data_IF_510166087332
#
_entry.id   IF_510166087332
#
_cell.length_a   1.000
_cell.length_b   1.000
_cell.length_c   1.000
_cell.angle_alpha   90.00
_cell.angle_beta   90.00
_cell.angle_gamma   90.00
#
_symmetry.space_group_name_H-M   'P 1'
#
loop_
_entity.id
_entity.type
_entity.pdbx_description
1 polymer ?
#
# COMPACT_ATOMS: atom_id res chain seq x y z
N UNK A 1 -12.08 14.01 21.10
CA UNK A 1 -10.16 14.00 20.69
C UNK A 1 -10.22 14.72 20.39
N UNK A 2 -9.25 16.24 21.28
CA UNK A 2 -8.85 17.15 21.20
C UNK A 2 -7.41 17.29 20.37
N UNK A 3 -7.49 17.18 19.03
CA UNK A 3 -7.02 16.61 18.19
C UNK A 3 -6.94 18.22 17.10
N UNK A 4 -5.82 18.86 16.86
CA UNK A 4 -6.15 20.11 15.90
C UNK A 4 -6.65 19.18 14.49
N UNK A 5 -7.49 19.86 13.75
CA UNK A 5 -8.26 19.27 12.86
C UNK A 5 -8.46 20.49 11.15
N UNK A 6 -7.72 20.08 10.42
CA UNK A 6 -7.98 21.30 9.47
C UNK A 6 -8.60 20.81 8.36
N UNK A 7 -9.73 21.37 7.89
CA UNK A 7 -10.20 21.03 6.61
C UNK A 7 -10.10 22.25 5.67
N UNK A 8 -9.62 21.13 4.45
CA UNK A 8 -9.13 21.93 3.27
C UNK A 8 -10.31 20.98 1.99
N UNK A 9 -11.22 22.31 1.57
CA UNK A 9 -11.59 22.04 -0.09
C UNK A 9 -10.52 21.88 -0.99
N UNK A 10 -10.93 20.93 -1.49
CA UNK A 10 -9.92 21.06 -2.91
C UNK A 10 -11.20 20.82 -4.24
N UNK A 11 -10.86 20.71 -5.66
CA UNK A 11 -11.78 20.91 -6.46
C UNK A 11 -11.29 19.28 -7.33
N UNK A 12 -10.81 18.47 -6.70
CA UNK A 12 -10.46 17.34 -7.31
C UNK A 12 -11.35 16.04 -7.51
N UNK A 13 -12.35 16.21 -6.80
CA UNK A 13 -13.45 15.26 -7.20
C UNK A 13 -14.27 15.66 -8.87
N UNK A 14 -14.11 17.27 -8.85
CA UNK A 14 -14.68 17.73 -10.33
C UNK A 14 -13.74 17.03 -11.52
N UNK A 15 -12.47 17.98 -10.89
CA UNK A 15 -11.21 17.43 -12.02
C UNK A 15 -11.32 16.14 -12.60
N UNK A 16 -11.53 15.35 -11.62
CA UNK A 16 -11.02 13.75 -11.88
C UNK A 16 -12.35 12.77 -12.66
N UNK A 17 -13.53 13.40 -12.54
CA UNK A 17 -14.73 12.70 -12.76
C UNK A 17 -15.69 13.48 -14.01
N UNK A 18 -15.25 14.94 -13.84
CA UNK A 18 -16.16 15.26 -15.02
C UNK A 18 -15.38 16.15 -16.40
N UNK A 19 -13.87 16.52 -16.15
CA UNK A 19 -12.63 16.98 -16.69
C UNK A 19 -12.06 16.00 -17.45
N UNK A 20 -11.46 15.52 -16.68
CA UNK A 20 -10.36 14.44 -17.26
C UNK A 20 -10.98 12.92 -17.70
N UNK A 21 -12.25 12.15 -16.95
CA UNK A 21 -13.18 11.10 -17.14
C UNK A 21 -11.90 9.43 -17.86
N UNK A 22 -10.92 9.77 -16.58
CA UNK A 22 -9.83 8.20 -17.22
C UNK A 22 -10.54 6.85 -16.06
N UNK A 23 -10.73 6.50 -17.59
CA UNK A 23 -10.64 4.41 -17.06
C UNK A 23 -10.62 4.35 -15.54
N UNK A 24 -9.40 5.04 -14.99
CA UNK A 24 -9.04 4.73 -14.06
C UNK A 24 -8.84 5.52 -12.74
N UNK A 25 -9.84 6.44 -12.31
CA UNK A 25 -9.96 7.32 -11.53
C UNK A 25 -9.48 7.74 -10.36
N UNK A 26 -9.67 5.85 -9.73
CA UNK A 26 -8.96 5.95 -8.51
C UNK A 26 -7.19 6.51 -8.41
N UNK A 27 -6.58 5.45 -9.46
CA UNK A 27 -4.86 6.06 -8.95
C UNK A 27 -4.99 6.85 -9.22
N UNK A 28 -5.51 7.73 -10.39
CA UNK A 28 -5.44 9.25 -10.41
C UNK A 28 -5.34 10.52 -8.99
N UNK A 29 -6.95 9.96 -8.35
CA UNK A 29 -7.45 10.14 -7.58
C UNK A 29 -6.71 10.10 -6.26
N UNK A 30 -5.75 9.29 -5.63
CA UNK A 30 -4.92 8.57 -5.07
C UNK A 30 -3.62 9.78 -5.09
N UNK A 31 -3.30 9.51 -6.10
CA UNK A 31 -1.66 10.10 -6.53
C UNK A 31 -2.32 11.74 -5.92
N UNK A 32 -2.98 12.46 -6.92
CA UNK A 32 -3.35 13.77 -6.56
C UNK A 32 -3.56 14.16 -5.38
N UNK A 33 -4.66 13.86 -4.50
CA UNK A 33 -5.05 13.67 -2.51
C UNK A 33 -3.34 13.37 -2.04
N UNK A 34 -1.74 12.81 -2.72
CA UNK A 34 -1.32 12.27 -1.89
C UNK A 34 -0.30 13.79 -1.48
N UNK A 35 0.10 14.25 -3.45
CA UNK A 35 0.43 15.46 -3.75
C UNK A 35 0.02 16.58 -2.73
N UNK A 36 -1.28 16.68 -2.84
CA UNK A 36 -1.80 17.83 -2.21
C UNK A 36 -1.86 17.63 -0.62
N UNK A 37 -1.69 16.93 0.10
CA UNK A 37 -1.16 16.21 1.65
C UNK A 37 -0.10 16.60 1.88
N UNK A 38 1.18 16.27 0.90
CA UNK A 38 2.27 16.28 1.22
C UNK A 38 3.07 17.78 0.60
N UNK A 39 2.33 18.64 0.10
CA UNK A 39 2.24 20.41 0.21
C UNK A 39 1.83 21.21 0.99
N UNK A 40 0.63 20.09 2.05
CA UNK A 40 -0.22 20.56 2.98
C UNK A 40 0.47 20.59 4.30
N UNK A 41 1.28 19.31 4.46
CA UNK A 41 2.20 19.28 5.47
C UNK A 41 3.54 19.96 5.38
N UNK A 42 3.99 20.11 4.28
CA UNK A 42 5.68 21.05 4.56
C UNK A 42 4.97 22.45 4.98
N UNK A 43 4.00 22.72 4.21
CA UNK A 43 3.19 24.17 4.70
C UNK A 43 3.06 24.64 5.85
N UNK A 44 2.87 23.47 6.71
CA UNK A 44 2.58 23.50 8.24
C UNK A 44 3.64 22.59 9.01
N UNK A 45 4.83 23.12 8.22
CA UNK A 45 6.13 22.47 8.76
C UNK A 45 6.03 21.29 9.23
N UNK A 46 5.52 20.47 8.86
CA UNK A 46 5.14 18.85 9.28
C UNK A 46 6.30 18.51 8.55
N UNK A 47 7.02 17.26 9.04
CA UNK A 47 8.17 16.44 7.91
C UNK A 47 7.76 14.89 8.19
N UNK A 48 6.34 14.65 8.26
CA UNK A 48 6.21 13.42 8.17
C UNK A 48 4.95 13.24 8.30
N UNK A 49 4.18 12.03 7.06
CA UNK A 49 2.61 12.14 6.66
C UNK A 49 2.33 10.17 7.38
N UNK A 50 1.47 10.56 8.40
CA UNK A 50 1.04 9.32 9.11
C UNK A 50 -0.19 8.70 8.27
N UNK A 51 0.21 7.68 7.43
CA UNK A 51 -1.10 6.87 6.82
C UNK A 51 -1.58 5.97 7.90
N UNK A 52 -3.28 5.41 7.70
CA UNK A 52 -3.68 4.12 8.41
C UNK A 52 -3.54 3.04 8.19
N UNK A 53 -2.53 2.72 7.07
CA UNK A 53 -2.39 1.58 6.27
C UNK A 53 -1.95 0.46 7.58
N UNK A 54 -2.83 -0.82 7.56
CA UNK A 54 -2.69 -1.69 8.49
C UNK A 54 -2.15 -3.34 7.72
N UNK A 55 -1.71 -4.24 8.73
CA UNK A 55 -1.23 -5.27 8.71
C UNK A 55 -1.86 -5.66 7.10
N UNK A 56 -3.02 -5.74 7.09
CA UNK A 56 -3.99 -6.45 6.26
C UNK A 56 -4.06 -5.91 4.46
N UNK A 57 -3.48 -4.64 4.76
CA UNK A 57 -3.46 -3.79 3.61
C UNK A 57 -2.21 -4.09 3.06
N UNK A 58 -0.96 -4.22 3.98
CA UNK A 58 0.04 -4.73 3.26
C UNK A 58 0.32 -6.50 2.58
N UNK A 59 -0.92 -6.95 3.44
CA UNK A 59 -0.52 -8.35 2.42
C UNK A 59 -1.54 -8.25 0.90
N UNK A 60 -2.65 -7.76 1.39
CA UNK A 60 -3.52 -7.67 0.09
C UNK A 60 -2.63 -6.94 -1.04
N UNK A 61 -1.82 -5.76 -0.47
CA UNK A 61 -1.27 -5.31 -1.14
C UNK A 61 0.36 -6.27 -1.92
N UNK A 62 0.31 -7.11 -1.16
CA UNK A 62 1.75 -7.71 -1.96
C UNK A 62 0.97 -8.63 -2.83
N UNK A 63 -0.15 -9.10 -2.65
CA UNK A 63 -0.99 -10.16 -3.66
C UNK A 63 -1.33 -9.49 -4.77
N UNK A 64 -1.81 -8.13 -4.89
CA UNK A 64 -2.07 -7.37 -6.01
C UNK A 64 -0.76 -7.58 -7.04
N UNK A 65 0.39 -7.35 -6.02
CA UNK A 65 1.48 -7.00 -7.34
C UNK A 65 1.93 -8.60 -7.35
N UNK A 66 1.78 -9.17 -6.87
CA UNK A 66 1.98 -10.90 -7.79
C UNK A 66 1.10 -11.15 -8.61
N UNK A 67 0.04 -11.23 -7.86
CA UNK A 67 -0.97 -11.71 -9.20
C UNK A 67 -1.40 -10.70 -10.04
N UNK A 68 -1.50 -9.54 -10.21
CA UNK A 68 -2.10 -8.38 -11.36
C UNK A 68 -0.61 -7.72 -11.75
N UNK A 69 0.16 -7.71 -11.28
CA UNK A 69 1.28 -6.58 -10.85
C UNK A 69 2.56 -7.40 -11.92
N UNK A 70 2.63 -8.52 -11.77
CA UNK A 70 3.57 -9.31 -12.50
C UNK A 70 5.05 -8.62 -11.22
N UNK A 71 4.99 -8.35 -10.30
CA UNK A 71 5.93 -7.96 -9.29
C UNK A 71 5.81 -8.11 -7.99
N UNK A 72 6.78 -8.87 -7.03
CA UNK A 72 6.74 -8.95 -6.20
C UNK A 72 7.30 -7.84 -5.02
N UNK A 73 6.08 -6.92 -4.99
CA UNK A 73 6.25 -5.74 -3.82
C UNK A 73 5.79 -5.70 -3.05
N UNK A 74 6.17 -4.59 -2.16
CA UNK A 74 5.27 -4.39 -0.89
C UNK A 74 5.15 -3.14 -0.28
N UNK A 75 4.34 -2.24 0.27
CA UNK A 75 4.14 -1.22 1.03
C UNK A 75 5.01 -1.19 2.48
N UNK A 76 6.57 -0.69 2.40
CA UNK A 76 7.27 -0.12 3.47
C UNK A 76 6.82 0.42 4.85
N UNK A 77 7.02 0.17 5.82
CA UNK A 77 6.58 0.73 6.83
C UNK A 77 6.83 2.28 7.12
N UNK A 78 7.75 2.77 6.68
CA UNK A 78 8.97 3.89 6.53
C UNK A 78 9.29 4.31 5.12
N UNK A 79 8.93 5.07 4.47
CA UNK A 79 9.35 5.58 3.00
C UNK A 79 10.05 7.16 3.12
N UNK A 80 10.84 7.53 2.65
CA UNK A 80 11.40 8.68 2.03
C UNK A 80 10.72 9.43 1.11
N UNK A 81 9.83 10.52 1.07
CA UNK A 81 9.46 11.20 -0.28
C UNK A 81 10.69 11.49 -1.23
N UNK A 82 10.09 10.99 -2.56
CA UNK A 82 11.21 11.23 -3.90
C UNK A 82 10.87 13.04 -3.99
N UNK A 83 9.21 13.32 -3.93
CA UNK A 83 9.35 14.47 -4.72
C UNK A 83 9.02 15.59 -3.81
N UNK A 84 8.89 14.67 -2.21
CA UNK A 84 9.42 16.20 -1.31
C UNK A 84 10.52 16.35 -0.46
N UNK A 85 11.28 16.39 -0.36
CA UNK A 85 12.46 16.66 0.44
C UNK A 85 12.41 16.96 1.63
N UNK A 86 12.94 15.90 2.23
CA UNK A 86 12.91 15.81 3.64
C UNK A 86 11.32 15.37 4.32
N UNK A 87 10.60 15.10 3.38
CA UNK A 87 9.57 14.27 3.75
C UNK A 87 9.50 12.62 3.84
N UNK A 88 8.90 12.21 5.19
CA UNK A 88 8.50 10.63 4.97
C UNK A 88 7.20 10.69 5.05
N UNK A 89 7.27 9.36 4.76
CA UNK A 89 5.78 8.49 4.95
C UNK A 89 5.82 7.86 5.93
N UNK A 90 5.17 7.43 7.27
CA UNK A 90 5.07 6.77 8.44
C UNK A 90 4.02 6.04 8.23
N UNK A 91 3.54 4.59 8.69
CA UNK A 91 2.46 3.71 8.69
C UNK A 91 2.74 3.17 10.22
N UNK A 92 2.10 3.53 10.91
CA UNK A 92 2.21 3.38 12.20
C UNK A 92 1.41 2.48 12.50
N UNK A 93 0.38 1.62 12.32
CA UNK A 93 -0.25 0.26 12.33
C UNK A 93 0.07 -0.89 11.33
N UNK A 94 0.85 -0.67 10.62
CA UNK A 94 1.42 -1.66 9.82
C UNK A 94 1.92 -2.50 10.56
N UNK A 95 1.93 -3.01 11.82
CA UNK A 95 2.15 -4.62 12.23
C UNK A 95 0.40 -4.51 12.90
N UNK A 96 -0.94 -4.10 12.81
CA UNK A 96 -1.92 -3.62 13.41
C UNK A 96 -3.38 -4.83 12.57
N UNK A 97 -3.49 -5.75 12.85
CA UNK A 97 -4.60 -6.41 11.84
C UNK A 97 -5.63 -5.37 11.91
N UNK A 98 -6.46 -5.43 10.88
CA UNK A 98 -8.00 -5.05 10.44
C UNK A 98 -8.54 -5.07 11.73
N UNK A 99 -8.88 -6.43 11.97
CA UNK A 99 -9.90 -6.98 12.69
C UNK A 99 -9.46 -6.07 14.81
N UNK A 100 -8.09 -5.87 14.91
CA UNK A 100 -8.31 -5.16 16.38
C UNK A 100 -8.85 -4.04 16.15
N UNK A 101 -8.70 -2.87 14.61
CA UNK A 101 -8.89 -2.15 14.77
C UNK A 101 -10.31 -2.08 14.77
N UNK A 102 -10.85 -2.40 14.01
CA UNK A 102 -12.41 -2.71 13.69
C UNK A 102 -13.31 -2.81 15.61
N UNK A 103 -12.37 -3.60 16.37
CA UNK A 103 -12.88 -3.98 17.82
C UNK A 103 -12.42 -2.98 18.42
N UNK A 104 -11.19 -2.47 18.34
CA UNK A 104 -11.03 -1.16 19.11
C UNK A 104 -12.18 0.41 18.88
N UNK A 105 -12.32 0.48 17.59
CA UNK A 105 -13.55 1.55 16.79
C UNK A 105 -14.50 1.24 17.77
N UNK A 106 -14.88 0.04 17.48
CA UNK A 106 -16.34 -0.94 18.29
C UNK A 106 -16.59 -0.46 19.80
N UNK A 107 -15.32 -0.72 20.26
CA UNK A 107 -15.41 -0.87 21.92
C UNK A 107 -15.45 0.83 22.54
N UNK A 108 -14.90 1.81 21.45
CA UNK A 108 -14.67 3.36 21.69
C UNK A 108 -16.20 4.06 20.95
N UNK A 109 -17.02 3.41 20.94
CA UNK A 109 -18.25 3.87 20.00
C UNK A 109 -17.90 4.84 18.65
N UNK A 110 -16.20 4.64 17.93
CA UNK A 110 -16.37 5.48 17.20
C UNK A 110 -16.86 5.06 15.72
N UNK A 111 -17.60 6.33 15.07
CA UNK A 111 -17.98 6.27 13.60
C UNK A 111 -17.00 7.13 12.83
N UNK A 112 -17.16 6.60 11.75
CA UNK A 112 -16.22 6.85 10.53
C UNK A 112 -16.73 7.12 9.07
N UNK A 113 -16.47 8.35 8.74
CA UNK A 113 -17.28 8.42 7.43
C UNK A 113 -16.90 6.98 6.70
N UNK A 114 -17.89 6.99 5.86
CA UNK A 114 -17.83 5.83 4.77
C UNK A 114 -16.80 7.02 3.47
N UNK A 115 -16.42 6.07 2.10
CA UNK A 115 -15.90 6.64 1.45
C UNK A 115 -16.85 6.97 0.40
N UNK A 116 -17.45 8.86 0.49
CA UNK A 116 -18.33 9.42 -0.09
C UNK A 116 -18.03 9.83 -1.49
N UNK A 117 -17.45 8.91 -2.09
CA UNK A 117 -16.70 8.52 -3.96
C UNK A 117 -17.95 8.00 -4.70
N UNK A 118 -18.52 9.50 -5.27
CA UNK A 118 -19.73 8.59 -6.68
C UNK A 118 -19.25 7.22 -6.78
N UNK A 119 -17.99 6.75 -7.48
CA UNK A 119 -17.85 5.87 -8.50
C UNK A 119 -17.70 4.30 -7.08
N UNK A 120 -17.74 4.64 -6.06
CA UNK A 120 -18.23 3.63 -4.74
C UNK A 120 -19.37 3.31 -4.45
N UNK A 121 -20.63 4.86 -4.46
CA UNK A 121 -21.63 4.82 -4.74
C UNK A 121 -22.82 3.83 -5.51
N UNK A 122 -21.98 3.95 -7.02
CA UNK A 122 -22.42 3.41 -8.08
C UNK A 122 -21.79 1.86 -7.98
N UNK A 123 -20.55 1.83 -7.17
CA UNK A 123 -20.43 0.03 -7.97
C UNK A 123 -21.24 -0.65 -6.47
N UNK A 124 -21.65 -0.07 -5.27
CA UNK A 124 -22.18 -0.65 -4.21
C UNK A 124 -23.65 -0.57 -4.52
N UNK A 125 -24.51 0.10 -5.76
CA UNK A 125 -25.35 0.05 -6.39
C UNK A 125 -25.61 -1.07 -7.38
N UNK A 126 -24.60 -1.78 -7.93
CA UNK A 126 -24.98 -2.40 -9.14
C UNK A 126 -25.14 -4.08 -8.24
N UNK A 127 -26.32 -4.54 -8.48
CA UNK A 127 -27.22 -6.12 -8.19
C UNK A 127 -26.26 -6.98 -8.79
N UNK A 128 -25.31 -6.94 -9.88
CA UNK A 128 -25.24 -7.87 -11.03
C UNK A 128 -23.51 -7.36 -10.45
N UNK A 129 -22.84 -8.61 -9.92
CA UNK A 129 -21.55 -8.63 -9.53
C UNK A 129 -20.60 -8.69 -10.12
N UNK A 130 -20.55 -7.35 -10.94
CA UNK A 130 -19.14 -6.93 -12.52
C UNK A 130 -18.53 -5.92 -11.68
N UNK A 131 -17.71 -6.04 -10.57
CA UNK A 131 -16.91 -4.83 -10.27
C UNK A 131 -16.45 -5.18 -8.70
N UNK A 132 -16.40 -6.10 -7.99
CA UNK A 132 -15.43 -6.51 -7.59
C UNK A 132 -14.35 -6.08 -7.20
N UNK A 133 -13.80 -4.63 -6.66
CA UNK A 133 -12.09 -4.50 -6.90
C UNK A 133 -11.17 -5.39 -6.49
N UNK A 134 -10.04 -5.81 -7.23
CA UNK A 134 -9.01 -6.69 -7.45
C UNK A 134 -8.35 -6.39 -5.83
N UNK A 135 -8.77 -5.58 -5.25
CA UNK A 135 -8.36 -5.75 -3.94
C UNK A 135 -8.86 -6.41 -2.67
N UNK A 136 -10.41 -6.70 -3.21
CA UNK A 136 -11.30 -7.27 -2.41
C UNK A 136 -11.23 -8.74 -2.34
N UNK A 137 -10.98 -9.34 -3.84
CA UNK A 137 -10.76 -10.52 -3.95
C UNK A 137 -9.29 -10.73 -3.21
N UNK A 138 -8.18 -10.20 -3.35
CA UNK A 138 -7.18 -10.59 -2.62
C UNK A 138 -7.65 -10.80 -0.90
N UNK A 139 -8.88 -9.82 -0.52
CA UNK A 139 -8.97 -9.47 0.65
C UNK A 139 -9.86 -10.77 1.05
N UNK A 140 -11.03 -11.42 0.51
CA UNK A 140 -11.30 -13.00 0.17
C UNK A 140 -10.76 -14.01 0.17
N UNK A 141 -9.56 -14.19 -0.63
CA UNK A 141 -8.67 -15.24 -0.77
C UNK A 141 -8.24 -15.42 0.32
N UNK A 142 -7.59 -14.03 1.05
CA UNK A 142 -6.72 -14.53 2.61
C UNK A 142 -7.91 -15.17 3.32
N UNK A 143 -9.13 -14.38 3.32
CA UNK A 143 -9.69 -14.52 4.54
C UNK A 143 -9.95 -16.56 4.32
N UNK A 144 -10.27 -16.93 2.93
CA UNK A 144 -10.40 -18.64 2.34
C UNK A 144 -9.10 -19.11 3.26
N UNK A 145 -8.02 -18.94 2.93
CA UNK A 145 -6.76 -19.43 3.04
C UNK A 145 -6.17 -19.36 5.01
N UNK A 146 -7.09 -18.80 4.93
CA UNK A 146 -7.46 -18.37 6.78
C UNK A 146 -8.10 -19.41 7.13
N UNK A 147 -8.61 -20.10 6.56
CA UNK A 147 -9.79 -21.05 7.35
C UNK A 147 -8.88 -22.41 7.51
N UNK A 148 -7.70 -22.86 6.43
CA UNK A 148 -6.91 -23.99 6.56
C UNK A 148 -5.64 -23.68 6.91
N UNK A 149 -5.05 -22.61 6.93
CA UNK A 149 -4.04 -22.45 7.77
C UNK A 149 -4.15 -21.04 8.18
N UNK A 150 -4.88 -21.02 9.68
CA UNK A 150 -4.79 -19.76 10.89
C UNK A 150 -3.48 -18.89 10.79
N UNK A 151 -2.10 -19.47 10.62
CA UNK A 151 -1.05 -18.55 10.58
C UNK A 151 -0.39 -18.15 8.99
N UNK A 152 -1.46 -18.24 8.13
CA UNK A 152 -0.97 -17.68 6.91
C UNK A 152 -0.50 -16.11 6.93
N UNK A 153 -1.56 -15.45 7.51
CA UNK A 153 -1.06 -13.73 6.93
C UNK A 153 0.23 -13.69 7.98
N UNK A 154 0.70 -14.42 9.03
CA UNK A 154 1.89 -14.41 9.79
C UNK A 154 3.16 -15.04 8.95
N UNK A 155 2.79 -15.68 8.03
CA UNK A 155 3.71 -16.70 7.22
C UNK A 155 4.16 -15.74 6.24
N UNK A 156 2.98 -15.26 5.27
CA UNK A 156 2.83 -14.16 4.62
C UNK A 156 4.01 -12.95 4.69
N UNK A 157 3.55 -11.97 6.26
CA UNK A 157 4.14 -11.30 6.53
C UNK A 157 5.75 -11.39 7.25
N UNK A 158 6.45 -12.84 7.31
CA UNK A 158 7.36 -13.32 7.60
C UNK A 158 8.40 -13.22 6.14
N UNK A 159 7.14 -13.90 5.20
CA UNK A 159 8.01 -13.86 4.59
C UNK A 159 8.62 -12.86 3.05
N UNK A 160 7.73 -11.76 3.21
CA UNK A 160 8.11 -10.10 2.58
C UNK A 160 8.94 -9.45 3.54
N UNK A 161 9.52 -10.11 4.48
CA UNK A 161 10.70 -9.42 5.60
C UNK A 161 11.69 -10.12 5.34
N UNK A 162 11.89 -11.64 4.84
CA UNK A 162 12.78 -12.55 5.12
C UNK A 162 13.09 -12.55 3.77
N UNK A 163 13.31 -12.10 2.66
CA UNK A 163 13.25 -12.13 0.93
C UNK A 163 15.20 -12.63 0.97
N UNK A 164 14.89 -13.61 0.02
CA UNK A 164 16.01 -14.45 0.40
C UNK A 164 16.46 -14.56 -1.28
N UNK A 165 17.30 -13.55 -1.55
CA UNK A 165 17.69 -13.32 -2.90
C UNK A 165 18.83 -13.75 -3.35
N UNK A 166 19.17 -15.06 -2.72
CA UNK A 166 20.00 -16.01 -3.20
C UNK A 166 19.39 -17.71 -3.89
N UNK A 167 18.02 -17.54 -3.79
CA UNK A 167 17.14 -18.20 -4.44
C UNK A 167 16.53 -17.35 -5.25
N UNK A 168 16.30 -16.27 -5.93
CA UNK A 168 15.58 -15.70 -6.75
C UNK A 168 16.39 -15.84 -8.34
N UNK A 169 15.80 -15.93 -9.15
CA UNK A 169 16.18 -15.96 -10.23
C UNK A 169 16.42 -14.72 -10.81
N UNK A 170 15.64 -13.06 -10.39
CA UNK A 170 16.68 -12.36 -10.37
C UNK A 170 15.90 -11.15 -9.62
N UNK A 171 15.87 -9.86 -9.77
CA UNK A 171 15.86 -8.94 -8.82
C UNK A 171 16.02 -7.30 -9.06
N UNK A 172 14.94 -6.24 -8.83
CA UNK A 172 15.82 -5.61 -9.59
C UNK A 172 15.85 -4.53 -7.32
N UNK A 173 16.98 -3.99 -7.55
CA UNK A 173 17.62 -2.98 -6.97
C UNK A 173 17.74 -1.75 -7.38
N UNK A 174 17.40 -0.77 -6.75
CA UNK A 174 18.29 0.65 -6.56
C UNK A 174 17.92 1.03 -8.74
N UNK A 175 16.62 0.84 -8.44
CA UNK A 175 16.22 0.80 -10.48
C UNK A 175 17.11 0.29 -11.63
N UNK A 176 18.09 -0.78 -11.11
CA UNK A 176 18.94 -1.87 -11.90
C UNK A 176 18.06 -3.07 -11.51
N UNK A 177 17.56 -3.54 -13.20
CA UNK A 177 17.33 -5.66 -12.80
C UNK A 177 18.61 -5.90 -12.83
N UNK A 178 18.64 -7.32 -12.35
CA UNK A 178 19.44 -8.27 -11.93
C UNK A 178 18.73 -9.55 -12.75
N UNK A 179 18.86 -10.22 -14.04
CA UNK A 179 19.20 -11.24 -14.57
C UNK A 179 19.40 -12.55 -14.07
N UNK A 180 18.92 -13.35 -14.12
CA UNK A 180 19.39 -14.73 -13.61
C UNK A 180 21.01 -15.04 -14.05
N UNK A 181 21.94 -14.56 -15.05
CA UNK A 181 22.87 -14.90 -15.00
C UNK A 181 23.80 -14.10 -14.45
N UNK A 182 23.79 -12.72 -14.19
CA UNK A 182 24.22 -11.48 -13.57
C UNK A 182 24.02 -12.02 -11.87
N UNK A 183 22.39 -12.21 -11.67
CA UNK A 183 22.37 -12.49 -10.20
C UNK A 183 22.86 -14.26 -9.69
N UNK A 184 23.47 -14.61 -10.95
CA UNK A 184 23.91 -16.05 -10.32
C UNK A 184 25.29 -16.01 -10.38
N UNK A 185 25.85 -14.75 -10.96
CA UNK A 185 27.36 -14.71 -10.92
C UNK A 185 27.72 -13.82 -9.88
N UNK A 186 27.07 -13.04 -9.13
CA UNK A 186 27.05 -12.21 -7.74
C UNK A 186 27.02 -13.04 -6.32
N UNK A 187 26.37 -14.51 -6.36
CA UNK A 187 26.49 -15.13 -5.92
C UNK A 187 27.83 -16.49 -5.87
N UNK A 188 28.08 -16.25 -6.63
CA UNK A 188 29.69 -17.39 -6.94
C UNK A 188 30.51 -16.16 -6.78
N UNK A 189 30.51 -15.18 -6.26
CA UNK A 189 31.91 -13.87 -6.41
C UNK A 189 31.87 -13.55 -4.80
N UNK A 190 32.98 -14.77 -4.17
CA UNK A 190 33.42 -14.45 -2.73
C UNK A 190 33.99 -13.22 -2.49
N UNK A 191 34.08 -11.94 -3.30
CA UNK A 191 35.30 -10.95 -2.86
C UNK A 191 34.63 -10.01 -1.56
N UNK A 192 34.88 -9.33 -0.85
CA UNK A 192 34.42 -8.16 -0.35
C UNK A 192 34.19 -6.36 -1.10
N UNK A 193 34.31 -6.85 -2.61
CA UNK A 193 33.77 -5.82 -3.37
C UNK A 193 32.80 -5.57 -3.62
N UNK A 194 32.29 -6.72 -3.98
CA UNK A 194 30.84 -7.20 -4.16
C UNK A 194 29.76 -7.12 -2.87
N UNK A 195 29.59 -6.96 -1.89
CA UNK A 195 29.06 -6.78 -0.42
C UNK A 195 28.94 -4.89 -0.40
N UNK A 196 29.49 -4.77 -1.03
CA UNK A 196 29.93 -3.26 -1.11
C UNK A 196 28.57 -2.65 -2.00
N UNK A 197 28.45 -3.61 -3.09
CA UNK A 197 27.34 -3.01 -3.73
C UNK A 197 26.08 -3.19 -3.79
N UNK A 198 25.67 -4.06 -2.45
CA UNK A 198 24.35 -4.52 -2.28
C UNK A 198 24.14 -3.38 -1.26
#
# INVERSE_FOLDING_TARGET
LSVPYIIRKTYLGPLIFEERQEENPCSLCARMRRGFLYSKAQELGCNKIALGHHLSDVLETTLLGLFYGAQLQTMPPKLRSRNFPGMELIRPLYCVHEDAIIAWKNYNGLRFLQCACRFTEERDGAADGVGESKRQEMKLLLRELKKTNPNIEKSMFRAIHGVQLDTFPGFKFRGRAFAFPEAYNLRGASSAEDEAAL
#
